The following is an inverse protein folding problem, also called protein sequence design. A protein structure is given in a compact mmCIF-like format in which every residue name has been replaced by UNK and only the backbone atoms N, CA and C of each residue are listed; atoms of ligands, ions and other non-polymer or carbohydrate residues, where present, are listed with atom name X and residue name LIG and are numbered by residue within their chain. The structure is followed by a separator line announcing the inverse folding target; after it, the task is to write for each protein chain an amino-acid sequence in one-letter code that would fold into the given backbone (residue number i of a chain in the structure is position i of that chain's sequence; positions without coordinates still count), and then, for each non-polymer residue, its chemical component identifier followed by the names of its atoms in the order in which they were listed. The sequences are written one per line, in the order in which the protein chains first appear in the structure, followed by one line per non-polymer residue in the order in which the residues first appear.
data_IF_323848986564
#
_entry.id   IF_323848986564
#
_cell.length_a   1.000
_cell.length_b   1.000
_cell.length_c   1.000
_cell.angle_alpha   90.00
_cell.angle_beta   90.00
_cell.angle_gamma   90.00
#
_symmetry.space_group_name_H-M   'P 1'
#
loop_
_entity.id
_entity.type
_entity.pdbx_description
1 polymer ?
#
# COMPACT_ATOMS: atom_id res chain seq x y z
N UNK A 1 -14.88 -17.67 5.52
CA UNK A 1 -13.40 -16.51 4.83
C UNK A 1 -12.68 -16.71 3.73
N UNK A 2 -11.94 -18.44 3.72
CA UNK A 2 -11.13 -18.88 2.83
C UNK A 2 -12.55 -19.93 2.00
N UNK A 3 -13.63 -20.19 2.08
CA UNK A 3 -14.60 -20.74 1.77
C UNK A 3 -15.77 -19.24 0.74
N UNK A 4 -15.60 -18.50 1.37
CA UNK A 4 -15.97 -16.78 0.73
C UNK A 4 -15.28 -16.52 -0.65
N UNK A 5 -14.03 -16.50 -0.03
CA UNK A 5 -12.99 -16.14 -0.95
C UNK A 5 -12.93 -17.00 -2.21
N UNK A 6 -13.12 -18.27 -2.34
CA UNK A 6 -12.90 -19.43 -3.36
C UNK A 6 -14.64 -19.04 -4.48
N UNK A 7 -15.79 -18.78 -3.73
CA UNK A 7 -17.03 -18.24 -4.28
C UNK A 7 -16.49 -16.38 -5.01
N UNK A 8 -15.83 -15.92 -4.54
CA UNK A 8 -16.10 -14.52 -4.57
C UNK A 8 -15.28 -14.20 -5.78
N UNK A 9 -13.75 -14.37 -5.82
CA UNK A 9 -12.06 -14.52 -6.51
C UNK A 9 -11.85 -15.65 -6.57
N UNK A 10 -12.14 -16.99 -6.52
CA UNK A 10 -11.67 -17.88 -6.96
C UNK A 10 -10.47 -18.67 -6.13
N UNK A 11 -10.51 -17.83 -4.72
CA UNK A 11 -9.48 -17.91 -3.50
C UNK A 11 -8.43 -17.45 -3.88
N UNK A 12 -8.11 -16.44 -4.52
CA UNK A 12 -6.74 -15.52 -4.57
C UNK A 12 -6.98 -14.34 -4.18
N UNK A 13 -7.76 -14.24 -3.39
CA UNK A 13 -8.21 -13.04 -2.13
C UNK A 13 -8.89 -13.03 -1.42
N UNK A 14 -8.64 -12.56 -0.26
CA UNK A 14 -9.94 -12.92 0.54
C UNK A 14 -11.15 -12.11 0.32
N UNK A 15 -12.08 -13.32 0.81
CA UNK A 15 -13.16 -12.97 0.63
C UNK A 15 -14.01 -11.20 1.55
N UNK A 16 -14.64 -10.91 0.87
CA UNK A 16 -15.32 -9.88 1.93
C UNK A 16 -15.20 -9.51 2.84
N UNK A 17 -15.44 -10.20 3.97
CA UNK A 17 -15.59 -10.45 5.29
C UNK A 17 -13.64 -10.23 5.61
N UNK A 18 -12.95 -11.33 5.21
CA UNK A 18 -11.60 -11.45 5.03
C UNK A 18 -10.50 -10.20 4.99
N UNK A 19 -10.87 -9.31 3.80
CA UNK A 19 -10.29 -8.27 3.40
C UNK A 19 -10.69 -7.15 4.35
N UNK A 20 -11.74 -7.14 4.83
CA UNK A 20 -12.36 -5.81 5.57
C UNK A 20 -11.52 -6.09 6.81
N UNK A 21 -11.45 -7.17 7.82
CA UNK A 21 -10.90 -7.80 8.95
C UNK A 21 -9.34 -6.91 8.67
N UNK A 22 -8.42 -7.31 7.43
CA UNK A 22 -7.27 -6.87 7.53
C UNK A 22 -7.48 -5.46 7.11
N UNK A 23 -8.00 -4.93 6.15
CA UNK A 23 -7.56 -3.49 6.21
C UNK A 23 -7.86 -2.87 7.24
N UNK A 24 -8.56 -3.05 7.92
CA UNK A 24 -8.90 -2.21 9.31
C UNK A 24 -7.88 -2.63 10.15
N UNK A 25 -7.03 -3.58 9.94
CA UNK A 25 -5.77 -3.62 11.21
C UNK A 25 -5.12 -2.99 10.34
N UNK A 26 -4.65 -2.55 9.24
CA UNK A 26 -3.67 -1.88 8.44
C UNK A 26 -4.39 -0.25 8.92
N UNK A 27 -5.44 0.25 8.76
CA UNK A 27 -5.91 1.23 9.28
C UNK A 27 -5.44 1.88 10.71
N UNK A 28 -5.60 0.80 11.79
CA UNK A 28 -5.32 0.82 13.31
C UNK A 28 -3.89 1.15 13.56
N UNK A 29 -3.17 -0.09 12.41
CA UNK A 29 -2.01 0.04 12.54
C UNK A 29 -1.40 1.61 12.60
N UNK A 30 -1.34 2.26 11.52
CA UNK A 30 -1.20 3.45 10.93
C UNK A 30 -1.45 5.04 11.59
N UNK A 31 -2.86 4.81 12.05
CA UNK A 31 -3.53 5.69 13.10
C UNK A 31 -2.98 5.50 14.59
N UNK A 32 -2.60 4.59 14.59
CA UNK A 32 -1.87 4.30 16.23
C UNK A 32 -0.07 4.48 16.18
N UNK A 33 -0.05 5.03 15.26
CA UNK A 33 1.77 5.03 14.67
C UNK A 33 2.35 6.20 14.75
N UNK A 34 2.47 6.51 15.75
CA UNK A 34 3.07 8.31 15.80
C UNK A 34 4.07 8.54 15.00
N UNK A 35 4.79 7.42 14.73
CA UNK A 35 5.84 8.19 13.43
C UNK A 35 5.06 8.23 12.17
N UNK A 36 4.12 7.63 11.86
CA UNK A 36 3.15 7.46 10.75
C UNK A 36 2.77 8.59 9.99
N UNK A 37 3.07 8.86 8.73
CA UNK A 37 3.04 9.77 7.52
C UNK A 37 1.85 10.49 7.85
N UNK A 38 0.68 9.67 8.30
CA UNK A 38 -0.58 10.65 8.50
C UNK A 38 -0.37 11.38 9.70
N UNK A 39 0.40 10.56 10.97
CA UNK A 39 1.01 11.59 11.87
C UNK A 39 1.40 12.69 12.04
N UNK A 40 2.95 12.34 11.46
CA UNK A 40 4.13 13.17 11.62
C UNK A 40 3.78 14.51 10.03
N UNK A 41 3.14 14.37 9.25
CA UNK A 41 2.75 15.04 8.07
C UNK A 41 1.58 14.84 7.44
N UNK A 42 0.20 15.21 8.18
CA UNK A 42 -1.00 15.19 7.11
C UNK A 42 -1.07 15.49 6.15
N UNK A 43 -0.11 16.47 5.19
CA UNK A 43 -0.44 16.76 4.22
C UNK A 43 0.16 16.05 3.31
N UNK A 44 1.38 15.20 3.04
CA UNK A 44 2.34 14.72 2.42
C UNK A 44 1.54 13.90 1.33
N UNK A 45 2.58 14.22 0.37
CA UNK A 45 2.40 13.45 -0.52
C UNK A 45 3.66 12.86 -1.49
N UNK A 46 3.46 11.45 -1.77
CA UNK A 46 4.72 10.83 -2.36
C UNK A 46 5.41 11.89 -2.99
N UNK A 47 6.77 12.16 -2.94
CA UNK A 47 8.11 12.20 -3.94
C UNK A 47 8.81 11.67 -4.47
N UNK A 48 8.70 10.13 -4.63
CA UNK A 48 9.17 9.63 -5.48
C UNK A 48 9.18 9.63 -6.61
N UNK A 49 9.95 9.68 -7.47
CA UNK A 49 10.32 10.47 -9.26
C UNK A 49 9.42 8.56 -9.66
N UNK A 50 8.03 8.78 -10.33
CA UNK A 50 7.60 7.81 -11.45
C UNK A 50 8.54 8.11 -12.39
N UNK A 51 8.29 7.03 -13.14
CA UNK A 51 8.76 7.64 -14.80
C UNK A 51 8.19 8.04 -15.51
N UNK A 52 7.12 8.59 -14.99
CA UNK A 52 6.14 9.85 -15.63
C UNK A 52 5.38 10.74 -14.63
N UNK A 53 6.34 11.69 -14.64
CA UNK A 53 5.80 13.19 -13.49
C UNK A 53 4.19 13.43 -14.52
N UNK A 54 3.62 13.21 -13.31
CA UNK A 54 1.64 13.40 -13.43
C UNK A 54 0.88 11.99 -13.49
N UNK A 55 1.44 10.62 -13.77
CA UNK A 55 0.67 9.54 -13.43
C UNK A 55 0.40 9.47 -11.98
N UNK A 56 0.05 8.79 -11.26
CA UNK A 56 -0.01 8.37 -9.96
C UNK A 56 0.43 7.02 -9.78
N UNK A 57 1.10 6.43 -10.93
CA UNK A 57 1.41 5.04 -11.06
C UNK A 57 2.65 5.53 -10.45
N UNK A 58 3.01 4.83 -9.33
CA UNK A 58 4.58 4.85 -9.01
C UNK A 58 3.81 3.10 -8.25
N UNK A 59 5.24 2.50 -9.07
CA UNK A 59 5.00 0.85 -9.08
C UNK A 59 6.42 0.43 -8.17
N UNK A 60 6.48 -0.63 -7.95
CA UNK A 60 7.89 -1.95 -7.00
C UNK A 60 8.83 -1.62 -8.49
N UNK A 61 8.93 -1.40 -9.19
CA UNK A 61 9.75 -1.63 -10.34
C UNK A 61 10.48 -0.18 -10.07
N UNK A 62 10.15 0.91 -9.72
CA UNK A 62 10.48 2.22 -9.76
C UNK A 62 11.04 2.43 -8.35
N UNK A 63 10.51 1.36 -7.43
CA UNK A 63 11.23 1.50 -5.73
C UNK A 63 13.06 1.29 -6.46
N UNK A 64 12.82 -0.36 -7.01
CA UNK A 64 13.83 -1.08 -7.19
C UNK A 64 15.22 0.00 -8.23
N UNK A 65 14.85 0.76 -9.40
CA UNK A 65 14.94 1.55 -9.98
C UNK A 65 15.85 3.02 -8.75
N UNK A 66 15.02 3.45 -8.31
CA UNK A 66 15.28 4.67 -7.58
C UNK A 66 16.39 4.15 -6.31
N UNK A 67 16.18 2.70 -5.65
CA UNK A 67 17.40 2.22 -4.71
C UNK A 67 18.86 1.84 -5.49
N UNK A 68 18.33 1.52 -7.03
CA UNK A 68 19.70 1.14 -7.37
C UNK A 68 20.30 2.66 -7.96
N UNK A 69 19.68 3.59 -8.34
CA UNK A 69 20.48 4.65 -8.72
C UNK A 69 21.11 5.38 -7.88
N UNK A 70 20.34 5.88 -6.64
CA UNK A 70 21.16 6.33 -4.83
C UNK A 70 22.38 5.83 -4.66
N UNK A 71 22.95 5.01 -5.45
CA UNK A 71 23.47 3.93 -4.67
C UNK A 71 24.95 4.18 -5.71
N UNK A 72 25.23 5.70 -6.54
CA UNK A 72 26.31 6.31 -7.09
C UNK A 72 26.58 7.74 -6.77
#
# INVERSE_FOLDING_TARGET
MLAEAKIASGGDHLGPVGSRIVAETFVGLIEEDPGSFLSVQPGWTPTLPGPTTGQDDFSTADLLEFAYTDSY
#
